data_IF_400612490959
#
_entry.id   IF_400612490959
#
_cell.length_a   1.000
_cell.length_b   1.000
_cell.length_c   1.000
_cell.angle_alpha   90.00
_cell.angle_beta   90.00
_cell.angle_gamma   90.00
#
_symmetry.space_group_name_H-M   'P 1'
#
loop_
_entity.id
_entity.type
_entity.pdbx_description
1 polymer ?
#
# COMPACT_ATOMS: atom_id res chain seq x y z
N UNK A 1 7.26 21.34 -16.32
CA UNK A 1 8.19 20.47 -15.35
C UNK A 1 7.75 18.76 -15.54
N UNK A 2 6.83 18.16 -15.12
CA UNK A 2 6.59 16.83 -15.33
C UNK A 2 5.82 16.78 -16.53
N UNK A 3 5.84 17.58 -17.64
CA UNK A 3 4.92 17.22 -18.71
C UNK A 3 6.03 15.76 -19.52
N UNK A 4 5.00 14.87 -19.84
CA UNK A 4 5.44 13.41 -20.21
C UNK A 4 6.39 12.54 -19.12
N UNK A 5 6.18 12.94 -18.00
CA UNK A 5 6.72 12.16 -16.59
C UNK A 5 5.45 11.36 -17.13
N UNK A 6 4.79 9.95 -17.19
CA UNK A 6 3.76 9.52 -16.42
C UNK A 6 4.57 8.05 -15.60
N UNK A 7 3.87 8.03 -14.71
CA UNK A 7 4.32 6.65 -13.45
C UNK A 7 3.72 5.92 -14.27
N UNK A 8 4.29 4.32 -14.35
CA UNK A 8 3.47 3.30 -14.81
C UNK A 8 3.53 2.42 -13.99
N UNK A 9 2.51 1.85 -13.21
CA UNK A 9 2.29 1.15 -12.23
C UNK A 9 3.14 -0.18 -12.93
N UNK A 10 2.42 -0.75 -13.55
CA UNK A 10 3.31 -2.70 -14.52
C UNK A 10 4.72 -2.36 -15.01
N UNK A 11 5.33 -0.96 -14.49
CA UNK A 11 6.85 -1.29 -15.02
C UNK A 11 7.71 -1.68 -13.19
N UNK A 12 7.17 -1.67 -12.17
CA UNK A 12 7.59 -1.64 -10.53
C UNK A 12 7.82 -3.55 -10.54
N UNK A 13 8.70 -4.13 -10.74
CA UNK A 13 8.86 -5.34 -10.76
C UNK A 13 8.94 -6.04 -9.35
N UNK A 14 9.07 -5.02 -8.33
CA UNK A 14 9.09 -5.81 -6.56
C UNK A 14 7.58 -5.75 -6.21
N UNK A 15 7.49 -6.82 -5.01
CA UNK A 15 6.20 -6.74 -4.15
C UNK A 15 5.75 -5.59 -3.86
N UNK A 16 4.85 -5.25 -3.65
CA UNK A 16 3.82 -3.82 -3.61
C UNK A 16 3.24 -3.75 -2.29
N UNK A 17 3.03 -2.81 -1.00
CA UNK A 17 2.08 -2.50 -0.74
C UNK A 17 1.60 -1.17 -0.31
N UNK A 18 0.33 -1.24 -0.65
CA UNK A 18 -0.40 0.20 -0.24
C UNK A 18 -1.45 -0.07 0.37
N UNK A 19 -0.47 1.19 1.48
CA UNK A 19 -1.82 1.46 3.03
C UNK A 19 -2.50 2.91 3.18
N UNK A 20 -3.61 3.02 3.07
CA UNK A 20 -3.83 4.23 3.15
C UNK A 20 -4.84 4.32 4.23
N UNK A 21 -4.80 5.60 5.05
CA UNK A 21 -6.12 5.46 6.34
C UNK A 21 -7.13 5.60 5.43
N UNK A 22 -8.40 5.19 6.65
CA UNK A 22 -9.80 4.71 6.10
C UNK A 22 -10.36 7.17 5.70
N UNK A 23 -9.62 7.63 6.87
CA UNK A 23 -10.14 8.65 6.58
C UNK A 23 -10.09 9.83 5.26
N UNK A 24 -9.07 9.10 4.24
CA UNK A 24 -8.20 9.89 3.52
C UNK A 24 -9.10 8.54 2.00
N UNK A 25 -9.08 7.09 2.57
CA UNK A 25 -9.89 6.32 1.40
C UNK A 25 -11.61 7.14 1.04
N UNK A 26 -11.98 8.01 1.88
CA UNK A 26 -13.34 8.33 1.64
C UNK A 26 -13.01 9.33 0.29
N UNK A 27 -12.29 9.88 -0.05
CA UNK A 27 -11.77 10.82 -1.00
C UNK A 27 -11.83 9.52 -2.32
N UNK A 28 -13.10 10.08 -3.44
CA UNK A 28 -13.42 9.48 -4.68
C UNK A 28 -12.35 9.43 -5.62
N UNK A 29 -11.26 10.16 -5.63
CA UNK A 29 -10.10 10.33 -6.46
C UNK A 29 -9.01 10.03 -5.51
N UNK A 30 -8.73 9.76 -4.22
CA UNK A 30 -8.02 8.69 -3.83
C UNK A 30 -8.06 7.36 -4.02
N UNK A 31 -9.46 7.04 -4.28
CA UNK A 31 -9.41 5.67 -4.22
C UNK A 31 -9.48 4.86 -5.82
N UNK A 32 -9.62 6.02 -6.72
CA UNK A 32 -9.38 6.20 -7.87
C UNK A 32 -8.04 5.23 -8.48
N UNK A 33 -7.14 6.50 -7.31
CA UNK A 33 -5.98 6.62 -7.73
C UNK A 33 -5.01 5.21 -7.49
N UNK A 34 -5.52 4.91 -6.01
CA UNK A 34 -5.16 3.31 -5.30
C UNK A 34 -5.24 2.45 -6.05
N UNK A 35 -7.05 1.85 -6.27
CA UNK A 35 -7.21 1.10 -7.17
C UNK A 35 -6.75 1.04 -8.97
N UNK A 36 -6.76 2.47 -9.26
CA UNK A 36 -5.55 1.85 -10.70
C UNK A 36 -4.53 1.04 -10.41
N UNK A 37 -3.65 1.99 -9.53
CA UNK A 37 -2.06 1.82 -9.02
C UNK A 37 -2.20 -0.15 -8.84
N UNK A 38 -3.10 -0.53 -7.75
CA UNK A 38 -2.94 -1.52 -7.30
C UNK A 38 -3.43 -2.75 -8.71
N UNK A 39 -4.11 -2.85 -9.41
CA UNK A 39 -4.83 -3.36 -10.27
C UNK A 39 -3.39 -3.34 -11.90
N UNK A 40 -2.72 -1.96 -11.44
CA UNK A 40 -1.89 -2.44 -12.60
C UNK A 40 -0.32 -2.88 -12.58
N UNK A 41 0.15 -3.15 -11.11
CA UNK A 41 1.15 -3.40 -10.63
C UNK A 41 1.38 -5.09 -10.56
N UNK A 42 2.41 -5.15 -11.70
CA UNK A 42 2.64 -6.86 -12.16
C UNK A 42 3.06 -7.38 -11.53
N UNK A 43 3.91 -6.79 -10.23
CA UNK A 43 3.96 -8.58 -9.55
C UNK A 43 2.82 -9.14 -8.48
N UNK A 44 2.58 -10.56 -8.29
CA UNK A 44 1.42 -10.60 -7.84
C UNK A 44 1.50 -10.98 -6.40
N UNK A 45 2.59 -10.58 -5.64
CA UNK A 45 2.88 -10.19 -4.20
C UNK A 45 2.74 -8.53 -3.96
N UNK A 46 1.75 -8.22 -4.35
CA UNK A 46 0.66 -7.07 -4.37
C UNK A 46 -0.37 -7.39 -2.91
N UNK A 47 -0.68 -6.02 -2.04
CA UNK A 47 -1.34 -5.92 -0.95
C UNK A 47 -1.83 -4.59 -1.25
N UNK A 48 -3.38 -4.29 -0.97
CA UNK A 48 -3.94 -2.96 -0.66
C UNK A 48 -4.68 -3.11 0.46
N UNK A 49 -4.46 -1.86 1.71
CA UNK A 49 -4.72 -1.79 3.44
C UNK A 49 -5.48 -0.60 2.97
N UNK A 50 -6.60 -0.68 4.34
CA UNK A 50 -7.30 0.75 4.12
C UNK A 50 -7.30 0.20 6.07
N UNK A 51 -6.53 1.25 6.17
CA UNK A 51 -6.57 1.41 8.17
C UNK A 51 -7.26 2.00 8.42
N UNK A 52 -8.23 1.43 9.60
CA UNK A 52 -9.29 1.10 9.84
C UNK A 52 -9.52 2.64 11.13
N UNK A 53 -10.74 3.44 11.08
CA UNK A 53 -10.77 4.53 11.95
C UNK A 53 -11.21 4.52 12.98
N UNK A 54 -11.61 3.48 13.33
CA UNK A 54 -11.69 3.00 14.77
C UNK A 54 -10.64 2.14 15.43
N UNK A 55 -9.92 2.18 15.00
CA UNK A 55 -8.45 2.10 15.84
C UNK A 55 -6.98 3.38 15.48
N UNK A 56 -8.05 4.40 15.26
CA UNK A 56 -7.68 5.77 15.41
C UNK A 56 -6.16 5.81 14.03
N UNK A 57 -6.38 4.81 13.06
CA UNK A 57 -5.69 4.79 11.88
C UNK A 57 -6.15 5.36 10.43
N UNK A 58 -6.47 6.60 10.85
CA UNK A 58 -7.40 6.95 9.49
C UNK A 58 -7.02 8.16 8.79
N UNK A 59 -5.86 8.90 9.41
CA UNK A 59 -5.60 10.17 8.62
C UNK A 59 -4.33 10.02 8.10
N UNK A 60 -3.69 11.18 7.59
CA UNK A 60 -2.41 10.83 6.52
C UNK A 60 -1.32 10.23 7.21
N UNK A 61 -0.68 9.36 6.04
CA UNK A 61 0.18 8.86 6.44
C UNK A 61 -0.06 7.62 7.98
N UNK A 62 -1.14 7.57 8.51
CA UNK A 62 -1.49 6.73 9.54
C UNK A 62 -0.94 7.38 10.75
N UNK A 63 -0.65 9.11 10.72
CA UNK A 63 -0.03 9.73 11.94
C UNK A 63 -0.36 9.46 13.76
N UNK A 64 -1.70 9.20 13.26
CA UNK A 64 -2.04 9.02 14.85
C UNK A 64 -2.29 7.81 15.52
N UNK A 65 -2.19 6.77 14.63
CA UNK A 65 -1.73 5.60 15.10
C UNK A 65 -0.21 4.49 14.11
N UNK A 66 0.81 5.07 14.96
CA UNK A 66 1.81 4.23 14.05
C UNK A 66 1.97 3.02 14.56
N UNK A 67 1.83 2.52 15.70
CA UNK A 67 2.03 1.47 16.06
C UNK A 67 1.03 0.20 14.92
N UNK A 68 -0.23 0.70 14.59
CA UNK A 68 -1.19 0.25 13.66
C UNK A 68 -0.55 -0.52 12.43
N UNK A 69 0.09 0.78 11.58
CA UNK A 69 0.90 1.16 10.67
C UNK A 69 1.98 0.11 11.24
N UNK A 70 2.79 0.31 11.54
CA UNK A 70 3.68 -0.52 12.14
C UNK A 70 3.53 -2.10 12.00
N UNK A 71 2.53 -2.38 12.06
CA UNK A 71 2.22 -4.03 12.48
C UNK A 71 1.99 -4.10 10.72
N UNK A 72 1.15 -3.14 9.99
CA UNK A 72 0.65 -3.94 8.46
C UNK A 72 1.54 -3.75 8.17
N UNK A 73 2.54 -3.02 8.30
CA UNK A 73 4.00 -3.36 7.12
C UNK A 73 5.19 -4.27 7.54
N UNK A 74 5.26 -4.36 8.92
CA UNK A 74 6.41 -5.28 9.64
C UNK A 74 5.58 -6.84 9.51
N UNK A 75 4.29 -7.49 9.17
CA UNK A 75 3.93 -8.46 8.85
C UNK A 75 3.60 -8.67 7.39
N UNK A 76 3.49 -7.59 6.69
CA UNK A 76 3.71 -7.98 5.43
C UNK A 76 4.81 -8.15 5.08
N UNK A 77 5.77 -7.16 5.65
CA UNK A 77 7.59 -7.50 5.06
C UNK A 77 8.10 -9.15 5.42
N UNK A 78 7.30 -9.56 6.84
CA UNK A 78 7.85 -11.20 7.23
C UNK A 78 6.91 -11.97 5.90
N UNK A 79 5.60 -11.14 5.48
CA UNK A 79 5.19 -12.29 4.59
C UNK A 79 6.09 -12.56 2.99
N UNK A 80 6.27 -11.20 2.61
CA UNK A 80 7.01 -11.11 1.44
C UNK A 80 8.66 -11.57 1.69
N UNK A 81 9.40 -11.54 2.64
CA UNK A 81 10.76 -12.23 2.84
C UNK A 81 10.76 -13.76 3.59
N UNK A 82 9.82 -14.01 4.11
CA UNK A 82 9.85 -15.47 4.51
C UNK A 82 9.55 -16.64 3.58
N UNK A 83 8.83 -16.25 2.51
CA UNK A 83 8.50 -16.56 1.41
C UNK A 83 10.02 -17.26 0.52
N UNK A 84 10.40 -16.26 0.73
CA UNK A 84 12.09 -16.30 0.14
C UNK A 84 12.92 -17.24 0.82
N UNK A 85 12.47 -17.72 1.71
CA UNK A 85 13.43 -18.58 2.39
C UNK A 85 12.79 -20.34 2.25
N UNK A 86 11.69 -20.15 1.63
CA UNK A 86 10.89 -21.71 0.97
C UNK A 86 11.82 -22.36 0.38
N UNK A 87 13.11 -21.79 -0.94
CA UNK A 87 13.41 -22.00 -1.53
C UNK A 87 14.89 -21.27 -1.79
N UNK A 88 15.55 -21.49 -0.54
CA UNK A 88 17.15 -21.73 0.03
C UNK A 88 17.07 -23.36 0.48
#
# INVERSE_FOLDING_TARGET
>A
ANEGFVFDPAKVPCPALIIVGEGEYRNEEVKRQQQECIEKLANPRKKFVVAPANEGASNHCITENRSVMSQVVLDWLDEVWQDGKANQ
#
